data_IF_148425679386
#
_entry.id   IF_148425679386
#
_cell.length_a   1.000
_cell.length_b   1.000
_cell.length_c   1.000
_cell.angle_alpha   90.00
_cell.angle_beta   90.00
_cell.angle_gamma   90.00
#
_symmetry.space_group_name_H-M   'P 1'
#
loop_
_entity.id
_entity.type
_entity.pdbx_description
1 polymer ?
#
# COMPACT_ATOMS: atom_id res chain seq x y z
N UNK A 1 -3.83 5.62 24.39
CA UNK A 1 -4.72 4.13 24.66
C UNK A 1 -5.49 3.63 23.17
N UNK A 2 -4.98 4.63 21.83
CA UNK A 2 -5.94 4.64 20.66
C UNK A 2 -6.91 4.26 20.52
N UNK A 3 -7.94 4.75 21.37
CA UNK A 3 -9.07 4.76 21.33
C UNK A 3 -9.83 6.18 20.50
N UNK A 4 -10.88 5.74 19.79
CA UNK A 4 -11.53 6.81 19.37
C UNK A 4 -12.41 7.00 19.99
N UNK A 5 -12.42 8.34 20.43
CA UNK A 5 -13.80 8.93 21.70
C UNK A 5 -14.39 10.06 20.73
N UNK A 6 -15.96 9.66 20.72
CA UNK A 6 -17.17 10.64 20.74
C UNK A 6 -17.14 11.32 22.22
N UNK A 7 -17.41 12.79 22.27
CA UNK A 7 -18.08 13.09 22.79
C UNK A 7 -19.68 13.59 23.18
N UNK A 8 -20.12 12.98 23.73
CA UNK A 8 -22.16 13.15 23.78
C UNK A 8 -22.17 14.48 24.88
N UNK A 9 -22.87 15.44 24.42
CA UNK A 9 -23.65 16.58 25.20
C UNK A 9 -24.86 17.01 24.63
N UNK A 10 -25.79 17.19 25.90
CA UNK A 10 -26.67 17.67 25.71
C UNK A 10 -27.12 19.19 25.80
N UNK A 11 -27.83 19.43 24.98
CA UNK A 11 -28.54 21.11 25.34
C UNK A 11 -29.69 21.71 25.77
N UNK A 12 -30.01 21.83 27.03
CA UNK A 12 -30.91 22.23 28.01
C UNK A 12 -32.17 22.75 27.17
N UNK A 13 -32.25 23.88 26.39
CA UNK A 13 -33.34 24.14 25.33
C UNK A 13 -32.94 23.99 24.21
N UNK A 14 -33.28 23.49 23.42
CA UNK A 14 -32.79 23.10 21.91
C UNK A 14 -33.82 23.90 21.38
N UNK A 15 -33.44 24.45 19.85
CA UNK A 15 -34.19 25.26 18.75
C UNK A 15 -35.27 23.94 18.69
N UNK A 16 -36.46 24.72 18.56
CA UNK A 16 -37.68 23.79 17.44
C UNK A 16 -36.86 22.68 16.71
N UNK A 17 -37.65 21.75 16.36
CA UNK A 17 -37.68 20.88 15.40
C UNK A 17 -37.46 21.27 14.06
N UNK A 18 -36.76 21.11 13.10
CA UNK A 18 -36.46 21.81 11.82
C UNK A 18 -35.82 23.20 12.04
N UNK A 19 -35.65 23.79 13.34
CA UNK A 19 -34.87 25.01 12.94
C UNK A 19 -33.27 25.14 13.67
N UNK A 20 -32.83 23.69 13.55
CA UNK A 20 -31.60 23.29 14.42
C UNK A 20 -30.17 24.09 13.57
N UNK A 21 -29.71 24.55 13.89
CA UNK A 21 -28.23 25.14 13.30
C UNK A 21 -27.17 25.20 14.06
N UNK A 22 -25.89 25.34 13.26
CA UNK A 22 -24.42 25.05 14.09
C UNK A 22 -24.48 26.50 14.56
N UNK A 23 -25.22 27.51 14.84
CA UNK A 23 -25.06 28.35 16.51
C UNK A 23 -25.97 27.58 17.80
N UNK A 24 -26.45 26.22 17.50
CA UNK A 24 -27.33 26.14 18.32
C UNK A 24 -26.32 25.13 18.98
N UNK A 25 -25.40 24.66 18.15
CA UNK A 25 -23.42 23.68 19.20
C UNK A 25 -22.93 24.62 19.82
N UNK A 26 -23.55 25.51 20.96
CA UNK A 26 -22.95 26.33 21.87
C UNK A 26 -23.96 25.58 23.30
N UNK A 27 -23.66 26.12 24.67
CA UNK A 27 -24.04 25.94 25.95
C UNK A 27 -24.48 24.41 25.79
N UNK A 28 -23.64 23.90 25.54
CA UNK A 28 -24.26 22.04 25.63
C UNK A 28 -23.53 21.49 27.32
N UNK A 29 -24.19 20.62 27.17
CA UNK A 29 -23.88 19.77 28.92
C UNK A 29 -23.00 18.72 28.38
N UNK A 30 -22.04 18.43 28.70
CA UNK A 30 -21.46 17.12 28.65
C UNK A 30 -22.14 15.90 29.21
N UNK A 31 -22.77 15.08 28.68
CA UNK A 31 -22.81 13.56 29.46
C UNK A 31 -22.41 12.95 29.29
N UNK A 32 -21.26 12.21 28.68
CA UNK A 32 -19.91 11.29 28.66
C UNK A 32 -19.41 11.27 27.25
N UNK A 33 -18.83 10.34 27.13
CA UNK A 33 -17.39 9.89 26.27
C UNK A 33 -18.13 8.83 25.51
N UNK A 34 -17.77 8.16 24.29
CA UNK A 34 -17.96 6.94 24.03
C UNK A 34 -16.99 6.36 23.59
N UNK A 35 -16.22 5.27 23.79
CA UNK A 35 -14.46 4.87 23.37
C UNK A 35 -14.85 3.97 22.62
N UNK A 36 -14.84 4.20 21.37
CA UNK A 36 -14.40 2.76 20.25
C UNK A 36 -13.24 2.79 20.05
N UNK A 37 -13.01 0.98 19.99
CA UNK A 37 -11.47 0.57 19.72
C UNK A 37 -11.55 -0.09 18.29
N UNK A 38 -11.39 0.17 17.62
CA UNK A 38 -11.18 0.11 16.00
C UNK A 38 -9.51 -0.93 15.94
N UNK A 39 -10.06 -2.62 16.07
CA UNK A 39 -9.44 -3.74 16.29
C UNK A 39 -8.75 -3.83 14.79
N UNK A 40 -7.52 -3.90 14.76
CA UNK A 40 -7.39 -4.97 13.31
C UNK A 40 -7.39 -5.78 13.49
N UNK A 41 -7.57 -6.23 11.99
CA UNK A 41 -8.46 -8.19 11.98
C UNK A 41 -7.03 -8.75 12.71
N UNK A 42 -7.67 -10.12 13.10
CA UNK A 42 -6.88 -11.35 13.82
C UNK A 42 -5.40 -11.56 13.06
N UNK A 43 -5.51 -11.85 11.29
CA UNK A 43 -5.39 -12.11 10.51
C UNK A 43 -4.06 -11.21 10.01
N UNK A 44 -4.13 -10.24 10.20
CA UNK A 44 -3.45 -8.92 9.79
C UNK A 44 -2.06 -9.34 10.12
N UNK A 45 -1.51 -9.87 11.84
CA UNK A 45 -0.70 -9.59 12.24
C UNK A 45 0.48 -11.02 11.70
N UNK A 46 -0.58 -12.09 11.38
CA UNK A 46 -0.03 -12.86 10.75
C UNK A 46 0.29 -12.85 9.27
N UNK A 47 -0.11 -12.49 8.48
CA UNK A 47 0.04 -11.65 7.12
C UNK A 47 1.11 -10.80 6.84
N UNK A 48 1.07 -9.79 7.26
CA UNK A 48 2.68 -9.27 7.79
C UNK A 48 3.68 -9.95 7.94
N UNK A 49 3.53 -10.68 8.62
CA UNK A 49 4.54 -12.22 9.54
C UNK A 49 5.21 -12.89 8.17
N UNK A 50 4.07 -13.09 7.38
CA UNK A 50 4.53 -14.11 6.84
C UNK A 50 4.59 -13.67 5.11
N UNK A 51 4.43 -12.33 5.17
CA UNK A 51 5.10 -11.13 3.87
C UNK A 51 6.80 -11.16 4.16
N UNK A 52 6.89 -10.41 5.35
CA UNK A 52 8.64 -10.49 5.76
C UNK A 52 9.49 -11.50 5.83
N UNK A 53 8.61 -12.40 6.12
CA UNK A 53 9.24 -13.65 6.09
C UNK A 53 9.75 -13.64 4.44
N UNK A 54 8.76 -13.73 3.49
CA UNK A 54 9.06 -13.52 1.81
C UNK A 54 10.02 -12.11 1.35
N UNK A 55 10.42 -12.01 2.52
CA UNK A 55 11.20 -10.83 2.40
C UNK A 55 10.50 -9.33 1.24
N UNK A 56 9.69 -9.30 1.75
CA UNK A 56 8.38 -8.48 1.82
C UNK A 56 8.06 -7.26 2.89
N UNK A 57 9.01 -5.85 2.85
CA UNK A 57 9.39 -4.94 3.55
C UNK A 57 7.91 -4.08 3.70
N UNK A 58 6.84 -4.33 4.63
CA UNK A 58 5.71 -3.01 4.67
C UNK A 58 5.90 -2.09 5.35
N UNK A 59 5.35 -1.22 4.91
CA UNK A 59 5.02 0.32 5.44
C UNK A 59 3.89 0.81 5.61
N UNK A 60 3.38 1.53 6.36
CA UNK A 60 1.96 1.84 6.22
C UNK A 60 1.81 3.80 6.56
N UNK A 61 1.45 3.82 5.21
CA UNK A 61 0.83 5.68 4.47
C UNK A 61 -0.23 5.99 5.10
N UNK A 62 -0.65 6.64 6.48
CA UNK A 62 -2.07 6.96 6.55
C UNK A 62 -2.17 8.44 6.43
N UNK A 63 -3.17 9.03 6.52
CA UNK A 63 -3.69 10.28 6.74
C UNK A 63 -4.14 10.36 8.48
N UNK A 64 -4.25 9.33 8.85
CA UNK A 64 -4.63 9.39 10.56
C UNK A 64 -3.40 10.12 11.33
N UNK A 65 -3.80 10.19 12.58
CA UNK A 65 -3.14 10.73 13.42
C UNK A 65 -1.64 9.89 13.59
N UNK A 66 -0.85 9.80 14.92
CA UNK A 66 -0.25 9.41 15.43
C UNK A 66 -0.24 8.13 16.25
N UNK A 67 -1.51 7.60 16.45
CA UNK A 67 -1.90 7.06 17.39
C UNK A 67 -2.20 5.45 16.75
N UNK A 68 -1.92 5.86 15.23
CA UNK A 68 -1.98 4.74 14.39
C UNK A 68 -0.62 3.46 14.50
N UNK A 69 0.57 4.39 15.26
CA UNK A 69 1.74 3.28 16.45
C UNK A 69 1.20 2.38 17.15
N UNK A 70 0.24 2.51 17.95
CA UNK A 70 -0.44 1.90 18.79
C UNK A 70 -1.07 0.67 17.85
N UNK A 71 -1.75 0.31 16.82
CA UNK A 71 -2.18 0.01 16.29
C UNK A 71 -1.07 -1.02 15.36
N UNK A 72 -0.42 -0.28 15.28
CA UNK A 72 1.10 -1.04 14.75
C UNK A 72 2.11 -2.00 15.27
N UNK A 73 1.70 -1.87 16.67
CA UNK A 73 2.69 -2.69 17.43
C UNK A 73 1.78 -3.53 17.78
N UNK A 74 0.27 -3.52 18.11
CA UNK A 74 -0.32 -4.97 18.23
C UNK A 74 -0.48 -5.58 17.02
N UNK A 75 -0.17 -5.64 15.88
CA UNK A 75 0.21 -6.12 14.60
C UNK A 75 1.43 -6.72 13.84
N UNK A 76 2.61 -6.34 15.22
CA UNK A 76 3.87 -6.83 15.26
C UNK A 76 4.73 -6.07 14.12
N UNK A 77 4.45 -4.84 14.08
CA UNK A 77 5.21 -3.74 12.97
C UNK A 77 6.13 -3.00 13.64
N UNK A 78 7.30 -3.08 13.84
CA UNK A 78 8.40 -1.93 14.59
C UNK A 78 7.57 -0.53 14.33
N UNK A 79 6.98 -0.08 14.97
CA UNK A 79 7.16 1.45 14.97
C UNK A 79 7.99 2.59 15.59
N UNK A 80 9.18 1.85 15.42
CA UNK A 80 10.35 2.92 16.42
C UNK A 80 10.28 4.02 15.65
N UNK A 81 10.35 4.38 13.98
CA UNK A 81 10.54 5.24 13.28
C UNK A 81 9.27 5.64 12.37
N UNK A 82 8.86 6.91 12.95
CA UNK A 82 7.16 7.21 12.41
C UNK A 82 8.28 8.72 11.67
N UNK A 83 7.78 8.97 10.86
CA UNK A 83 7.43 10.46 10.22
C UNK A 83 6.09 10.82 9.89
N UNK A 84 6.14 12.21 10.30
CA UNK A 84 4.61 13.29 10.45
C UNK A 84 4.87 13.84 8.91
N UNK A 85 3.40 14.25 8.47
CA UNK A 85 3.32 14.33 7.23
C UNK A 85 4.16 16.39 6.90
N UNK A 86 4.08 16.74 8.25
CA UNK A 86 4.88 18.24 8.46
C UNK A 86 6.12 18.23 8.25
N UNK A 87 6.69 16.90 8.46
CA UNK A 87 8.68 16.46 8.43
C UNK A 87 8.81 16.01 7.02
N UNK A 88 7.85 15.29 6.21
CA UNK A 88 7.79 14.65 5.11
C UNK A 88 7.41 16.00 4.12
N UNK A 89 6.83 17.23 4.28
CA UNK A 89 6.87 18.29 3.88
C UNK A 89 8.25 19.42 3.63
N UNK A 90 8.49 19.16 4.81
CA UNK A 90 9.74 19.81 5.21
C UNK A 90 11.17 19.34 4.32
N UNK A 91 11.01 17.87 4.44
CA UNK A 91 12.57 17.35 3.81
C UNK A 91 12.57 17.35 2.22
N UNK A 92 13.60 17.29 1.43
CA UNK A 92 14.31 17.24 0.32
C UNK A 92 13.93 16.15 -0.06
N UNK A 93 14.13 15.78 -1.49
CA UNK A 93 13.55 14.37 -2.36
C UNK A 93 14.91 13.44 -1.86
N UNK A 94 16.05 13.55 -2.06
CA UNK A 94 17.13 13.28 -1.50
C UNK A 94 16.94 12.59 -0.03
N UNK A 95 16.99 13.57 1.19
CA UNK A 95 16.25 13.27 2.65
C UNK A 95 15.23 12.63 2.61
N UNK A 96 13.82 12.64 1.99
CA UNK A 96 12.60 11.87 2.45
C UNK A 96 13.34 10.17 1.92
N UNK A 97 14.11 10.24 0.69
CA UNK A 97 14.51 9.19 -0.43
C UNK A 97 15.41 8.33 0.90
N UNK A 98 15.88 8.39 1.50
CA UNK A 98 16.89 8.15 3.14
C UNK A 98 16.11 7.73 3.20
N UNK A 99 15.34 8.50 4.36
CA UNK A 99 14.53 8.49 5.58
C UNK A 99 13.63 7.32 5.16
N UNK A 100 12.95 7.33 4.25
CA UNK A 100 11.56 6.58 3.75
C UNK A 100 12.21 4.81 3.77
N UNK A 101 13.73 4.96 3.76
CA UNK A 101 14.42 3.53 3.64
C UNK A 101 13.76 2.63 5.10
N UNK A 102 14.33 3.61 6.43
CA UNK A 102 14.15 2.99 7.36
C UNK A 102 12.77 3.32 8.21
N UNK A 103 12.25 4.02 7.38
CA UNK A 103 10.60 4.13 8.25
C UNK A 103 9.68 3.68 8.24
N UNK A 104 8.93 2.71 9.08
CA UNK A 104 7.96 2.21 9.19
C UNK A 104 6.53 2.80 8.71
N UNK A 105 6.28 3.55 9.40
CA UNK A 105 5.02 4.12 9.57
C UNK A 105 5.09 5.67 8.92
N UNK A 106 3.86 6.50 8.38
CA UNK A 106 4.20 7.77 8.27
C UNK A 106 2.70 8.37 8.09
N UNK A 107 2.77 9.04 9.22
CA UNK A 107 1.42 9.51 9.82
C UNK A 107 0.98 11.00 9.14
N UNK A 108 -0.58 11.68 9.44
CA UNK A 108 -0.81 12.43 8.63
C UNK A 108 -0.24 12.93 7.24
N UNK A 109 -0.64 11.93 6.68
CA UNK A 109 -0.17 12.41 5.21
C UNK A 109 -1.15 13.32 4.23
N UNK A 110 -0.58 13.96 3.64
CA UNK A 110 -1.52 14.28 2.46
C UNK A 110 -1.61 13.40 1.06
N UNK A 111 -2.36 13.42 0.04
CA UNK A 111 -2.54 12.43 -0.63
C UNK A 111 -1.15 12.89 -1.53
N UNK A 112 -1.12 14.11 -1.84
CA UNK A 112 0.13 14.32 -2.51
C UNK A 112 1.48 13.50 -1.93
N UNK A 113 1.93 13.60 -0.50
CA UNK A 113 2.62 13.34 0.07
C UNK A 113 2.59 11.47 0.14
N UNK A 114 1.61 10.54 0.14
CA UNK A 114 2.04 9.65 -0.31
C UNK A 114 2.53 8.80 -1.32
N UNK A 115 1.64 9.82 -2.25
CA UNK A 115 1.93 9.47 -3.50
C UNK A 115 3.86 9.72 -3.86
N UNK A 116 4.21 10.79 -3.32
CA UNK A 116 5.58 11.34 -2.95
C UNK A 116 6.40 10.29 -2.73
N UNK A 117 6.24 9.75 -1.38
CA UNK A 117 6.38 8.49 -0.55
C UNK A 117 6.97 7.23 -1.91
N UNK A 118 5.88 6.52 -2.20
CA UNK A 118 5.46 5.83 -3.29
C UNK A 118 6.57 5.99 -4.53
N UNK A 119 6.89 6.88 -4.57
CA UNK A 119 7.89 6.90 -5.96
C UNK A 119 9.06 7.29 -5.54
N UNK A 120 9.40 8.04 -4.57
CA UNK A 120 10.96 7.94 -4.17
C UNK A 120 11.62 6.56 -3.79
N UNK A 121 10.65 5.38 -3.11
CA UNK A 121 11.38 4.17 -3.11
C UNK A 121 11.34 3.73 -3.88
N UNK A 122 10.26 4.00 -5.54
CA UNK A 122 10.20 3.11 -6.86
C UNK A 122 11.73 3.73 -7.10
N UNK A 123 12.21 4.95 -6.86
CA UNK A 123 13.55 5.66 -7.69
C UNK A 123 15.08 5.18 -6.56
N UNK A 124 14.20 4.29 -5.74
CA UNK A 124 15.50 3.83 -4.91
C UNK A 124 15.63 2.64 -5.49
N UNK A 125 14.93 1.88 -6.30
CA UNK A 125 14.93 0.66 -6.69
C UNK A 125 14.23 -0.46 -5.97
N UNK A 126 13.32 -0.15 -5.63
CA UNK A 126 12.25 -0.56 -5.04
C UNK A 126 11.39 -1.30 -5.77
N UNK A 127 10.74 -2.32 -5.89
CA UNK A 127 9.18 -2.88 -6.20
C UNK A 127 8.53 -2.70 -5.96
N UNK A 128 7.41 -1.72 -5.58
CA UNK A 128 6.32 -0.85 -4.97
C UNK A 128 5.31 -1.44 -4.70
N UNK A 129 4.19 -1.94 -4.06
CA UNK A 129 2.65 -2.69 -4.39
C UNK A 129 1.88 -1.22 -3.58
N UNK A 130 1.34 -0.56 -3.69
CA UNK A 130 0.39 0.04 -2.89
C UNK A 130 -0.77 -0.58 -2.93
N UNK A 131 -1.60 -0.97 -1.61
CA UNK A 131 -2.74 -1.02 -1.03
C UNK A 131 -3.23 0.03 -0.47
N UNK A 132 -4.78 0.46 -1.37
CA UNK A 132 -5.58 1.07 -0.95
C UNK A 132 -7.00 1.41 -1.35
N UNK A 133 -8.36 1.66 -0.23
CA UNK A 133 -9.69 1.55 -0.60
C UNK A 133 -10.50 2.52 -0.23
N UNK A 134 -9.57 4.09 -0.45
CA UNK A 134 -10.33 4.90 -0.43
C UNK A 134 -9.98 6.46 -1.71
N UNK A 135 -10.53 7.31 -2.38
CA UNK A 135 -9.78 8.12 -2.76
C UNK A 135 -8.41 8.85 -2.47
N UNK A 136 -8.08 9.31 -1.39
CA UNK A 136 -7.06 9.56 -1.21
C UNK A 136 -6.12 8.70 -0.92
N UNK A 137 -5.85 7.96 -2.47
CA UNK A 137 -5.02 6.24 -1.96
C UNK A 137 -4.68 6.42 -3.93
N UNK A 138 -5.72 7.02 -4.45
CA UNK A 138 -5.22 7.07 -5.84
C UNK A 138 -4.02 7.48 -6.85
N UNK A 139 -3.97 8.44 -6.21
CA UNK A 139 -2.73 9.53 -6.43
C UNK A 139 -1.34 8.03 -5.91
N UNK A 140 -1.22 7.35 -5.14
CA UNK A 140 0.03 6.76 -4.62
C UNK A 140 -0.50 5.03 -5.22
N UNK A 141 -1.60 5.03 -5.21
CA UNK A 141 -1.49 3.83 -6.41
C UNK A 141 -1.42 3.80 -7.64
N UNK A 142 -1.15 4.99 -8.02
CA UNK A 142 -0.87 5.10 -9.60
C UNK A 142 0.43 5.77 -9.67
N UNK A 143 1.10 5.89 -8.63
CA UNK A 143 2.30 6.38 -7.86
C UNK A 143 3.09 4.77 -8.15
N UNK A 144 2.72 3.57 -7.84
CA UNK A 144 3.20 2.75 -7.63
C UNK A 144 3.90 1.36 -8.74
N UNK A 145 4.00 0.20 -8.53
CA UNK A 145 4.10 -0.57 -9.60
C UNK A 145 3.30 -1.68 -9.94
N UNK A 146 2.55 -1.61 -8.46
CA UNK A 146 1.07 -2.46 -8.51
C UNK A 146 -0.05 -1.33 -7.96
N UNK A 147 -0.70 -0.90 -8.28
CA UNK A 147 -2.04 -0.81 -7.30
C UNK A 147 -2.64 -1.76 -7.17
N UNK A 148 -3.17 -1.99 -5.61
CA UNK A 148 -4.06 -2.88 -5.04
C UNK A 148 -5.31 -2.17 -4.01
N UNK A 149 -6.39 -2.78 -4.54
CA UNK A 149 -7.55 -2.15 -3.85
C UNK A 149 -8.34 -3.08 -3.55
N UNK A 150 -9.88 -3.51 -2.87
CA UNK A 150 -10.52 -4.22 -2.53
C UNK A 150 -11.94 -4.17 -2.89
N UNK A 151 -12.19 -5.31 -3.14
CA UNK A 151 -13.87 -4.97 -3.51
C UNK A 151 -14.82 -4.53 -3.26
N UNK A 152 -14.89 -3.88 -1.81
CA UNK A 152 -15.53 -3.00 -0.99
C UNK A 152 -14.66 -1.27 -1.27
N UNK A 153 -13.94 -1.62 -1.74
CA UNK A 153 -13.11 0.05 -1.98
C UNK A 153 -14.33 1.12 -2.84
N UNK A 154 -13.87 2.51 -2.38
CA UNK A 154 -14.60 3.09 -3.13
C UNK A 154 -14.08 2.87 -5.29
N UNK A 155 -15.12 3.54 -5.65
CA UNK A 155 -15.10 3.24 -7.48
C UNK A 155 -13.60 3.73 -7.60
N UNK A 156 -13.10 5.19 -7.44
CA UNK A 156 -12.22 5.79 -8.02
C UNK A 156 -10.23 5.20 -7.52
N UNK A 157 -10.74 4.22 -6.53
CA UNK A 157 -9.73 3.66 -5.91
C UNK A 157 -9.19 2.26 -6.84
N UNK A 158 -11.11 1.71 -6.86
CA UNK A 158 -11.05 0.17 -8.01
C UNK A 158 -10.23 0.97 -9.49
N UNK A 159 -10.53 1.42 -10.14
CA UNK A 159 -10.04 2.30 -11.24
C UNK A 159 -9.02 2.64 -11.15
N UNK A 160 -8.26 3.25 -10.01
CA UNK A 160 -6.84 3.03 -10.01
C UNK A 160 -6.04 2.25 -9.79
N UNK A 161 -6.51 0.96 -9.50
CA UNK A 161 -5.95 -0.46 -9.42
C UNK A 161 -5.48 -1.04 -10.15
N UNK A 162 -4.29 -1.26 -10.58
CA UNK A 162 -4.09 -2.85 -11.63
C UNK A 162 -4.61 -4.32 -10.92
N UNK A 163 -5.18 -4.25 -9.73
CA UNK A 163 -5.19 -5.65 -8.73
C UNK A 163 -6.44 -5.69 -7.93
N UNK A 164 -7.87 -6.07 -8.20
CA UNK A 164 -8.90 -6.14 -7.12
C UNK A 164 -8.95 -7.26 -6.20
N UNK A 165 -8.88 -7.16 -5.38
CA UNK A 165 -8.58 -8.13 -4.08
C UNK A 165 -10.16 -7.96 -3.80
N UNK A 166 -10.52 -9.76 -3.81
CA UNK A 166 -12.36 -10.13 -3.65
C UNK A 166 -12.46 -10.14 -2.02
N UNK A 167 -11.47 -10.38 -1.58
CA UNK A 167 -11.55 -11.01 -0.19
C UNK A 167 -10.57 -9.44 0.61
N UNK A 168 -11.40 -8.65 1.61
CA UNK A 168 -10.47 -7.76 2.24
C UNK A 168 -9.09 -8.33 3.23
N UNK A 169 -8.27 -9.21 2.65
CA UNK A 169 -7.72 -10.26 3.91
C UNK A 169 -6.25 -10.01 3.30
N UNK A 170 -5.37 -9.63 4.11
CA UNK A 170 -4.06 -9.73 3.56
C UNK A 170 -3.33 -10.85 3.03
N UNK A 171 -3.80 -11.98 3.73
CA UNK A 171 -3.56 -13.23 3.56
C UNK A 171 -3.45 -13.48 2.02
N UNK A 172 -4.61 -12.96 1.81
CA UNK A 172 -4.94 -13.59 0.08
C UNK A 172 -3.60 -12.60 -0.58
N UNK A 173 -3.38 -11.26 -0.16
CA UNK A 173 -2.22 -10.71 -0.46
C UNK A 173 -0.88 -11.39 -0.72
N UNK A 174 -0.81 -12.06 0.42
CA UNK A 174 0.81 -12.87 0.58
C UNK A 174 0.35 -14.35 -0.43
N UNK A 175 -0.54 -14.62 -0.53
CA UNK A 175 -0.10 -15.84 -1.64
C UNK A 175 -0.38 -14.93 -3.05
N UNK A 176 -0.97 -14.43 -3.53
CA UNK A 176 -0.76 -13.52 -5.03
C UNK A 176 0.39 -13.18 -5.37
N UNK A 177 1.22 -12.90 -4.30
CA UNK A 177 2.59 -12.27 -4.33
C UNK A 177 3.57 -13.44 -4.46
N UNK A 178 3.22 -14.73 -4.20
CA UNK A 178 4.14 -15.87 -4.08
C UNK A 178 3.55 -16.57 -5.51
N UNK A 179 2.30 -16.57 -5.88
CA UNK A 179 1.77 -17.25 -7.44
C UNK A 179 2.18 -16.35 -7.91
N UNK A 180 2.39 -15.26 -8.04
CA UNK A 180 3.06 -14.46 -8.83
C UNK A 180 4.44 -14.67 -9.00
N UNK A 181 5.24 -14.46 -8.29
CA UNK A 181 6.84 -14.83 -8.24
C UNK A 181 6.68 -16.39 -9.13
N UNK A 182 5.99 -17.19 -8.93
CA UNK A 182 5.90 -18.55 -9.80
C UNK A 182 5.76 -18.67 -10.80
N UNK A 183 4.76 -17.47 -11.37
CA UNK A 183 4.56 -17.36 -12.71
C UNK A 183 5.69 -16.67 -13.35
N UNK A 184 6.49 -16.25 -12.70
CA UNK A 184 7.42 -15.11 -13.29
C UNK A 184 8.71 -15.88 -13.43
N UNK A 185 9.14 -16.85 -12.63
CA UNK A 185 10.19 -17.41 -12.38
C UNK A 185 9.83 -18.75 -13.73
N UNK A 186 8.20 -18.83 -14.11
CA UNK A 186 8.25 -19.86 -15.22
C UNK A 186 8.06 -19.25 -16.34
N UNK A 187 7.71 -17.91 -16.67
CA UNK A 187 8.16 -17.04 -17.64
C UNK A 187 9.88 -16.93 -18.37
N UNK A 188 10.56 -16.70 -17.31
CA UNK A 188 11.61 -16.47 -17.59
C UNK A 188 12.59 -17.65 -17.82
N UNK A 189 12.01 -18.84 -17.55
CA UNK A 189 12.18 -20.49 -17.80
C UNK A 189 11.97 -20.44 -19.70
N UNK A 190 10.98 -20.08 -19.82
CA UNK A 190 10.23 -19.95 -21.02
C UNK A 190 11.39 -19.44 -22.09
N UNK A 191 11.33 -17.75 -21.84
CA UNK A 191 12.30 -17.03 -22.77
C UNK A 191 13.70 -17.92 -22.92
N UNK A 192 14.04 -18.12 -21.61
CA UNK A 192 15.56 -18.72 -21.66
C UNK A 192 15.23 -19.95 -22.48
N UNK A 193 14.37 -20.97 -22.12
CA UNK A 193 14.12 -21.90 -23.63
C UNK A 193 14.17 -21.34 -24.91
N UNK A 194 13.27 -20.43 -25.27
CA UNK A 194 13.07 -19.88 -26.69
C UNK A 194 14.53 -19.45 -27.16
N UNK A 195 14.88 -18.31 -26.26
CA UNK A 195 16.32 -17.79 -26.65
C UNK A 195 17.04 -18.99 -27.08
N UNK A 196 17.42 -19.96 -26.58
CA UNK A 196 18.52 -20.75 -26.69
C UNK A 196 18.38 -21.83 -28.04
N UNK A 197 16.64 -21.91 -28.20
CA UNK A 197 16.24 -22.81 -29.36
C UNK A 197 17.23 -21.74 -30.61
N UNK A 198 16.34 -20.66 -30.47
CA UNK A 198 16.56 -19.71 -31.42
C UNK A 198 17.49 -19.31 -31.71
N UNK A 199 19.21 -19.20 -30.95
CA UNK A 199 20.11 -19.07 -31.42
C UNK A 199 21.03 -20.45 -31.93
N UNK A 200 20.34 -21.85 -31.35
CA UNK A 200 20.96 -22.72 -31.61
C UNK A 200 20.71 -23.11 -32.92
N UNK A 201 19.10 -22.74 -33.43
CA UNK A 201 18.96 -22.78 -34.83
C UNK A 201 19.90 -21.52 -35.78
N UNK A 202 19.76 -20.64 -35.66
CA UNK A 202 20.61 -19.69 -36.41
C UNK A 202 22.33 -19.78 -36.28
N UNK A 203 22.65 -20.17 -35.52
CA UNK A 203 24.23 -20.84 -35.51
C UNK A 203 24.35 -22.02 -35.99
N UNK A 204 23.37 -22.85 -36.41
CA UNK A 204 23.57 -24.37 -37.04
C UNK A 204 23.48 -23.38 -38.25
N UNK A 205 22.95 -22.94 -38.49
CA UNK A 205 22.55 -22.75 -40.34
C UNK A 205 23.52 -21.87 -40.64
N UNK A 206 24.29 -20.99 -39.90
CA UNK A 206 25.37 -19.82 -39.87
C UNK A 206 26.69 -21.08 -40.31
N UNK A 207 26.56 -22.23 -39.74
CA UNK A 207 27.78 -22.88 -39.75
C UNK A 207 28.01 -23.88 -40.69
N UNK A 208 26.59 -24.24 -41.17
CA UNK A 208 26.24 -25.32 -42.24
C UNK A 208 26.51 -24.29 -43.49
N UNK A 209 26.24 -22.90 -43.35
CA UNK A 209 26.66 -22.13 -44.82
C UNK A 209 27.70 -22.01 -44.90
N UNK A 210 28.75 -22.14 -44.06
CA UNK A 210 30.03 -21.95 -44.11
C UNK A 210 30.42 -23.29 -44.29
N UNK A 211 30.07 -24.44 -44.42
CA UNK A 211 30.91 -25.74 -44.65
C UNK A 211 30.51 -26.20 -45.96
N UNK A 212 28.93 -26.40 -45.85
CA UNK A 212 27.74 -26.74 -47.05
C UNK A 212 28.49 -26.11 -48.41
N UNK A 213 28.31 -26.72 -49.83
CA UNK A 213 28.44 -26.20 -51.01
C UNK A 213 26.58 -25.94 -51.30
N UNK A 214 25.72 -25.79 -50.30
CA UNK A 214 24.50 -25.53 -50.17
C UNK A 214 23.61 -24.87 -48.96
N UNK A 215 22.32 -23.98 -49.53
CA UNK A 215 21.86 -23.00 -48.18
C UNK A 215 20.74 -24.22 -47.21
N UNK A 216 21.53 -24.44 -46.13
CA UNK A 216 20.59 -25.29 -45.54
C UNK A 216 19.49 -24.57 -44.92
N UNK A 217 18.17 -24.87 -46.07
CA UNK A 217 16.83 -24.31 -45.55
C UNK A 217 15.80 -25.35 -44.38
#
# INVERSE_FOLDING_TARGET
DGLRVIAVAQKTNPSPIGAFSIADENEMVLIGYLAFLDPPKETTAAAIRALQEHGVAVKILTGDNEKVTCVCRHVGLAAEKMLLGSEVEAMSNEELAAAAEYTTVFAKLAPAQKARVVRLLRENGHSVGYLGDGINDAAAMKASDVGISVDTAVDIAKESADVILLEKDLLVLEKGILEGRKTYANMIKYIKMTASSNFGNIFSVLIASAFLPFLPM
#
